data_IF_245604273108
#
_entry.id   IF_245604273108
#
_cell.length_a   1.000
_cell.length_b   1.000
_cell.length_c   1.000
_cell.angle_alpha   90.00
_cell.angle_beta   90.00
_cell.angle_gamma   90.00
#
_symmetry.space_group_name_H-M   'P 1'
#
loop_
_entity.id
_entity.type
_entity.pdbx_description
1 polymer ?
#
# COMPACT_ATOMS: atom_id res chain seq x y z
N UNK A 1 -4.91 6.98 33.57
CA UNK A 1 -5.67 8.11 32.22
C UNK A 1 -4.80 8.76 31.22
N UNK A 2 -4.10 7.78 30.20
CA UNK A 2 -2.89 8.33 29.95
C UNK A 2 -3.20 9.97 28.97
N UNK A 3 -2.52 10.50 29.60
CA UNK A 3 -2.81 11.75 28.75
C UNK A 3 -1.76 11.62 26.84
N UNK A 4 -2.97 11.85 26.22
CA UNK A 4 -2.71 11.18 24.94
C UNK A 4 -1.80 13.15 24.44
N UNK A 5 -0.49 12.71 24.06
CA UNK A 5 0.28 14.01 23.43
C UNK A 5 -0.60 13.86 22.04
N UNK A 6 -0.85 15.86 21.66
CA UNK A 6 -1.10 16.00 20.50
C UNK A 6 -0.16 16.82 19.54
N UNK A 7 -0.05 16.45 17.82
CA UNK A 7 0.49 16.76 17.15
C UNK A 7 -0.69 17.73 16.09
N UNK A 8 -0.16 18.80 16.20
CA UNK A 8 -0.99 19.56 15.14
C UNK A 8 -0.10 19.98 14.03
N UNK A 9 -0.68 19.46 12.56
CA UNK A 9 -0.06 19.98 11.23
C UNK A 9 -0.63 21.03 10.94
N UNK A 10 0.23 22.30 10.65
CA UNK A 10 -0.44 23.32 9.91
C UNK A 10 0.20 23.15 8.08
N UNK A 11 -0.90 22.98 7.28
CA UNK A 11 -0.62 22.53 6.09
C UNK A 11 -1.18 23.65 5.12
N UNK A 12 -0.85 23.94 4.17
CA UNK A 12 -1.34 24.29 2.80
C UNK A 12 -0.49 23.41 1.52
N UNK A 13 -2.16 23.25 0.25
CA UNK A 13 -1.62 22.51 -0.79
C UNK A 13 -0.77 22.76 -1.56
N UNK A 14 -0.26 23.82 -1.98
CA UNK A 14 0.22 24.82 -2.60
C UNK A 14 2.00 24.82 -2.25
N UNK A 15 2.08 24.04 -1.68
CA UNK A 15 3.43 23.50 -0.39
C UNK A 15 3.71 22.30 -0.85
N UNK A 16 4.99 22.03 -2.00
CA UNK A 16 5.81 20.41 -1.96
C UNK A 16 5.69 20.16 -0.60
N UNK A 17 6.17 20.46 0.17
CA UNK A 17 6.60 19.92 1.98
C UNK A 17 5.36 19.82 2.31
N UNK A 18 3.97 20.38 2.54
CA UNK A 18 3.32 20.24 2.99
C UNK A 18 2.11 19.05 2.71
N UNK A 19 2.48 18.47 1.54
CA UNK A 19 2.19 17.36 0.67
C UNK A 19 3.34 16.15 1.19
N UNK A 20 4.33 16.51 1.23
CA UNK A 20 5.36 15.16 1.54
C UNK A 20 5.10 15.16 3.13
N UNK A 21 4.69 16.60 4.06
CA UNK A 21 4.84 16.30 5.24
C UNK A 21 3.07 15.11 5.75
N UNK A 22 2.77 15.52 5.12
CA UNK A 22 0.94 14.91 4.92
C UNK A 22 0.89 13.41 4.71
N UNK A 23 1.32 12.81 3.88
CA UNK A 23 2.31 11.67 3.42
C UNK A 23 2.79 10.91 4.45
N UNK A 24 4.24 11.40 4.85
CA UNK A 24 4.84 11.33 5.95
C UNK A 24 4.25 10.52 7.70
N UNK A 25 3.75 11.99 7.67
CA UNK A 25 2.36 12.25 8.88
C UNK A 25 1.74 11.14 9.30
N UNK A 26 0.97 10.84 7.58
CA UNK A 26 -0.30 9.86 7.59
C UNK A 26 0.05 8.38 7.78
N UNK A 27 1.30 7.94 7.86
CA UNK A 27 2.11 6.68 7.67
C UNK A 27 2.34 6.43 9.01
N UNK A 28 2.31 7.51 9.52
CA UNK A 28 2.98 7.28 11.17
C UNK A 28 2.25 7.31 12.43
N UNK A 29 1.17 8.22 11.83
CA UNK A 29 -0.29 8.41 12.71
C UNK A 29 -0.22 7.06 14.24
N UNK A 30 0.11 6.10 13.70
CA UNK A 30 -0.44 4.32 14.31
C UNK A 30 0.69 4.58 15.23
N UNK A 31 1.83 4.73 14.77
CA UNK A 31 3.30 4.86 15.44
C UNK A 31 3.68 5.75 16.61
N UNK A 32 2.50 7.31 16.23
CA UNK A 32 2.54 7.74 17.39
C UNK A 32 2.31 8.19 18.36
N UNK A 33 2.57 8.06 19.72
CA UNK A 33 1.47 7.88 21.13
C UNK A 33 1.06 9.45 21.58
N UNK A 34 0.56 9.93 20.19
CA UNK A 34 -0.24 11.14 20.29
C UNK A 34 -1.47 11.21 18.71
N UNK A 35 -2.49 12.02 19.15
CA UNK A 35 -3.03 12.27 18.43
C UNK A 35 -2.61 13.21 17.04
N UNK A 36 -2.73 13.34 15.71
CA UNK A 36 -2.67 13.97 14.88
C UNK A 36 -4.00 15.01 14.14
N UNK A 37 -3.71 15.87 14.73
CA UNK A 37 -4.49 16.87 13.94
C UNK A 37 -4.15 17.77 13.00
N UNK A 38 -4.66 17.72 11.81
CA UNK A 38 -4.66 18.55 10.68
C UNK A 38 -5.29 19.67 10.20
N UNK A 39 -4.30 21.29 10.27
CA UNK A 39 -5.49 22.11 10.21
C UNK A 39 -4.82 23.25 9.14
N UNK A 40 -5.59 23.19 8.28
CA UNK A 40 -5.54 24.13 7.04
C UNK A 40 -5.30 25.43 7.35
N UNK A 41 -4.14 26.27 6.74
CA UNK A 41 -3.72 27.67 7.22
C UNK A 41 -3.72 28.21 5.68
N UNK A 42 -2.65 30.03 5.46
CA UNK A 42 -3.08 30.21 4.44
C UNK A 42 -1.19 30.55 4.37
N UNK A 43 -0.59 29.66 3.71
CA UNK A 43 0.78 30.14 3.77
C UNK A 43 0.76 31.78 3.06
N UNK A 44 0.33 32.07 1.75
CA UNK A 44 0.33 33.68 1.55
C UNK A 44 1.01 34.37 2.80
N UNK A 45 -0.27 34.95 3.73
CA UNK A 45 -0.47 35.30 4.89
C UNK A 45 0.75 34.86 5.95
N UNK A 46 1.35 33.60 6.10
CA UNK A 46 2.15 33.36 7.03
C UNK A 46 3.52 34.39 6.23
N UNK A 47 3.77 33.84 5.08
CA UNK A 47 4.98 34.35 4.52
C UNK A 47 5.32 36.07 4.59
N UNK A 48 3.93 36.68 4.59
CA UNK A 48 3.86 37.67 4.03
C UNK A 48 3.86 38.95 5.58
N UNK A 49 3.30 38.45 6.74
CA UNK A 49 3.60 38.82 8.40
C UNK A 49 4.77 38.17 8.61
N UNK A 50 5.59 37.47 8.43
CA UNK A 50 6.59 37.06 8.92
C UNK A 50 7.73 37.59 8.40
N UNK A 51 7.73 38.47 7.36
CA UNK A 51 8.51 39.19 6.88
C UNK A 51 9.35 38.08 5.96
N UNK A 52 8.50 36.66 5.60
CA UNK A 52 9.72 35.48 5.18
C UNK A 52 10.07 35.48 3.64
N UNK A 53 10.93 35.25 2.64
CA UNK A 53 11.14 35.48 1.38
C UNK A 53 10.95 33.93 0.64
N UNK A 54 9.82 33.56 -0.06
CA UNK A 54 10.01 31.71 -0.77
C UNK A 54 11.44 31.55 -1.17
N UNK A 55 11.79 30.35 -1.11
CA UNK A 55 12.94 29.98 -1.52
C UNK A 55 13.30 30.15 -3.19
N UNK A 56 12.53 29.73 -3.59
CA UNK A 56 12.16 30.02 -5.32
C UNK A 56 12.60 31.59 -5.66
N UNK A 57 12.68 32.86 -5.26
CA UNK A 57 12.80 33.98 -5.23
C UNK A 57 14.35 34.10 -5.82
N UNK A 58 14.88 33.46 -4.89
CA UNK A 58 16.55 33.55 -4.99
C UNK A 58 17.33 32.24 -6.00
N UNK A 59 17.72 32.69 -6.88
CA UNK A 59 17.92 31.10 -7.97
C UNK A 59 18.56 30.34 -7.88
N UNK A 60 19.83 30.13 -6.56
CA UNK A 60 20.51 29.02 -6.23
C UNK A 60 19.54 28.24 -5.13
N UNK A 61 18.11 28.74 -4.27
CA UNK A 61 17.62 28.24 -3.33
C UNK A 61 16.51 27.57 -4.26
N UNK A 62 16.19 27.98 -5.51
CA UNK A 62 15.12 27.66 -6.57
C UNK A 62 15.47 26.28 -7.43
N UNK A 63 16.58 26.51 -7.50
CA UNK A 63 17.33 25.16 -8.04
C UNK A 63 17.69 24.04 -6.84
N UNK A 64 18.17 24.41 -5.76
CA UNK A 64 18.46 23.91 -4.76
C UNK A 64 16.74 22.95 -4.15
N UNK A 65 15.81 23.77 -4.19
CA UNK A 65 14.53 23.42 -4.16
C UNK A 65 13.51 22.35 -4.70
N UNK A 66 14.08 23.00 -6.53
CA UNK A 66 13.87 21.57 -7.09
C UNK A 66 14.46 20.32 -6.91
N UNK A 67 15.83 19.96 -7.09
CA UNK A 67 16.59 19.61 -6.60
C UNK A 67 15.88 18.37 -5.46
N UNK A 68 15.93 19.25 -4.09
CA UNK A 68 15.50 18.69 -2.73
C UNK A 68 14.11 17.93 -3.47
N UNK A 69 12.57 18.29 -4.01
CA UNK A 69 11.65 17.52 -4.17
C UNK A 69 12.14 16.39 -4.83
N UNK A 70 12.78 16.01 -5.64
CA UNK A 70 13.21 15.27 -6.54
C UNK A 70 13.54 14.02 -5.35
N UNK A 71 14.65 14.09 -4.71
CA UNK A 71 15.32 13.35 -3.68
C UNK A 71 14.40 12.65 -2.35
N UNK A 72 13.43 13.81 -1.92
CA UNK A 72 12.28 13.76 -0.72
C UNK A 72 11.39 12.69 -1.55
N UNK A 73 10.98 13.22 -2.91
CA UNK A 73 10.03 12.22 -3.51
C UNK A 73 10.36 10.71 -3.50
N UNK A 74 12.03 10.35 -4.45
CA UNK A 74 12.10 9.36 -3.92
C UNK A 74 12.44 8.33 -2.53
N UNK A 75 12.85 9.30 -1.92
CA UNK A 75 13.21 9.15 -0.03
C UNK A 75 11.97 8.52 0.55
N UNK A 76 10.78 9.32 0.60
CA UNK A 76 9.03 8.90 0.78
C UNK A 76 8.22 8.24 -0.74
N UNK A 77 9.13 7.86 -1.22
CA UNK A 77 8.62 6.98 -2.83
C UNK A 77 7.09 7.74 -2.90
N UNK A 78 7.24 9.01 -3.33
CA UNK A 78 6.04 9.93 -4.04
C UNK A 78 6.47 9.79 -5.46
N UNK A 79 5.73 10.28 -6.05
CA UNK A 79 5.52 10.55 -7.74
C UNK A 79 5.91 11.72 -8.07
N UNK A 80 6.05 13.14 -6.88
CA UNK A 80 6.53 14.26 -6.89
C UNK A 80 7.47 15.00 -8.15
N UNK A 81 6.86 15.67 -9.23
CA UNK A 81 7.30 16.55 -10.04
C UNK A 81 7.54 18.38 -10.00
N UNK A 82 8.29 18.86 -10.42
CA UNK A 82 8.20 20.05 -10.41
C UNK A 82 6.89 20.58 -11.12
N UNK A 83 5.80 21.38 -10.91
CA UNK A 83 5.02 22.27 -12.49
C UNK A 83 5.68 22.84 -13.08
N UNK A 84 5.27 22.70 -14.66
CA UNK A 84 5.82 23.22 -15.66
C UNK A 84 5.87 24.79 -15.24
N UNK A 85 5.15 25.56 -14.98
CA UNK A 85 4.51 26.85 -15.05
C UNK A 85 4.26 27.03 -13.11
N UNK A 86 5.76 26.78 -12.66
CA UNK A 86 5.70 27.31 -10.97
C UNK A 86 5.06 28.19 -10.54
N UNK A 87 5.61 29.40 -11.70
CA UNK A 87 5.07 31.04 -10.87
C UNK A 87 3.50 31.02 -11.26
N UNK A 88 3.29 30.64 -12.46
CA UNK A 88 1.63 30.68 -12.43
C UNK A 88 0.86 29.90 -11.33
N UNK A 89 1.20 28.85 -11.29
CA UNK A 89 0.33 28.08 -10.54
C UNK A 89 0.33 28.32 -9.00
N UNK A 90 1.93 28.60 -8.55
CA UNK A 90 1.80 28.95 -6.67
C UNK A 90 1.97 29.85 -6.41
N UNK A 91 2.46 30.83 -7.40
CA UNK A 91 2.39 32.42 -6.53
C UNK A 91 1.07 32.91 -7.31
N UNK A 92 0.58 32.87 -8.42
CA UNK A 92 -0.42 33.86 -9.27
C UNK A 92 -1.82 33.64 -8.94
N UNK A 93 -1.77 31.94 -9.19
CA UNK A 93 -3.19 31.17 -8.81
C UNK A 93 -3.30 30.95 -7.79
N UNK A 94 -2.56 30.73 -6.37
CA UNK A 94 -2.92 30.09 -5.07
C UNK A 94 -3.98 29.10 -4.66
N UNK A 95 -4.16 29.02 -3.67
CA UNK A 95 -5.02 27.98 -3.06
C UNK A 95 -6.39 28.39 -1.92
N UNK A 96 -6.28 29.33 -2.03
CA UNK A 96 -7.31 29.83 -1.62
C UNK A 96 -8.76 29.41 -1.39
N UNK A 97 -9.52 29.26 -2.19
CA UNK A 97 -10.37 28.49 -2.78
C UNK A 97 -10.64 26.89 -2.20
N UNK A 98 -9.57 26.15 -2.61
CA UNK A 98 -9.33 24.28 -1.80
C UNK A 98 -8.94 24.81 -0.36
N UNK A 99 -8.44 25.67 0.27
CA UNK A 99 -8.26 25.74 1.80
C UNK A 99 -9.48 26.33 2.73
N UNK A 100 -10.29 26.98 2.29
CA UNK A 100 -11.43 27.29 2.51
C UNK A 100 -12.21 26.36 2.21
N UNK A 101 -12.54 25.19 1.26
CA UNK A 101 -13.20 24.34 1.12
C UNK A 101 -13.05 23.26 2.04
N UNK A 102 -11.26 23.22 2.13
CA UNK A 102 -10.91 21.79 3.20
C UNK A 102 -10.90 22.16 4.66
N UNK A 103 -10.82 23.57 4.86
CA UNK A 103 -11.78 24.18 6.48
C UNK A 103 -13.69 23.63 6.42
N UNK A 104 -14.07 24.17 5.12
CA UNK A 104 -15.25 23.63 5.86
C UNK A 104 -15.56 22.08 5.88
N UNK A 105 -14.93 21.02 4.98
CA UNK A 105 -14.56 19.75 5.16
C UNK A 105 -14.15 18.75 6.49
N UNK A 106 -12.82 19.97 7.34
CA UNK A 106 -12.19 19.64 8.45
C UNK A 106 -13.77 19.70 9.58
N UNK A 107 -14.78 20.36 9.45
CA UNK A 107 -15.81 20.69 10.15
C UNK A 107 -16.90 19.84 10.09
N UNK A 108 -17.38 19.71 9.19
CA UNK A 108 -18.46 19.09 8.73
C UNK A 108 -18.53 17.52 8.38
N UNK A 109 -17.15 16.85 7.64
CA UNK A 109 -16.46 15.97 7.06
C UNK A 109 -15.09 15.69 7.27
N UNK A 110 -15.00 15.28 8.50
CA UNK A 110 -13.50 15.29 9.13
C UNK A 110 -12.45 13.97 8.59
N UNK A 111 -13.23 13.17 8.53
CA UNK A 111 -12.97 11.62 7.89
C UNK A 111 -12.16 11.80 5.80
N UNK A 112 -12.49 13.24 5.18
CA UNK A 112 -12.33 13.27 4.46
C UNK A 112 -11.52 14.75 3.99
N UNK A 113 -11.05 15.09 4.69
CA UNK A 113 -10.16 15.76 5.21
C UNK A 113 -8.57 15.85 4.68
N UNK A 114 -8.03 14.72 5.29
CA UNK A 114 -6.72 14.09 4.86
C UNK A 114 -6.57 13.38 2.99
N UNK A 115 -8.03 12.58 2.90
CA UNK A 115 -7.70 12.73 1.04
C UNK A 115 -8.37 13.54 0.31
N UNK A 116 -9.00 14.66 0.82
CA UNK A 116 -9.20 15.51 0.00
C UNK A 116 -7.65 16.59 -0.21
N UNK A 117 -6.75 16.86 0.54
CA UNK A 117 -5.69 17.52 1.01
C UNK A 117 -4.83 16.85 -0.21
N UNK A 118 -4.43 15.37 0.63
CA UNK A 118 -3.82 14.99 -0.45
C UNK A 118 -4.20 14.76 -2.73
N UNK A 119 -5.50 15.14 -2.60
CA UNK A 119 -5.82 14.97 -3.79
C UNK A 119 -5.62 16.16 -4.80
N UNK A 120 -5.62 17.21 -3.80
CA UNK A 120 -5.36 18.88 -4.38
C UNK A 120 -3.70 18.56 -4.30
N UNK A 121 -3.07 18.46 -3.41
CA UNK A 121 -1.63 18.49 -3.11
C UNK A 121 -1.04 17.32 -4.53
N UNK A 122 -1.54 16.24 -4.97
CA UNK A 122 -1.48 15.14 -5.87
C UNK A 122 -1.62 15.88 -8.02
N UNK A 123 -2.93 16.45 -7.42
CA UNK A 123 -3.11 17.51 -8.77
C UNK A 123 -1.59 18.61 -9.35
N UNK A 124 -1.38 19.14 -8.40
CA UNK A 124 -0.28 20.12 -8.09
C UNK A 124 0.87 19.41 -8.58
N UNK A 125 1.47 18.79 -7.50
CA UNK A 125 3.10 18.10 -7.50
C UNK A 125 2.87 16.79 -7.84
N UNK A 126 2.21 16.40 -8.49
CA UNK A 126 2.11 15.08 -9.34
C UNK A 126 1.36 15.11 -10.98
N UNK A 127 0.85 15.54 -11.26
CA UNK A 127 0.07 15.86 -12.26
C UNK A 127 0.30 16.97 -13.07
N UNK A 128 0.68 18.48 -12.00
CA UNK A 128 0.65 19.58 -12.94
C UNK A 128 -0.64 20.14 -13.34
N UNK A 129 -1.68 20.29 -12.42
CA UNK A 129 -2.56 20.43 -12.93
C UNK A 129 -3.58 21.56 -11.73
N UNK A 130 -3.82 22.55 -12.35
CA UNK A 130 -4.65 23.60 -11.56
C UNK A 130 -5.73 23.30 -10.04
N UNK A 131 -5.69 23.94 -9.00
CA UNK A 131 -6.62 24.00 -8.19
C UNK A 131 -7.22 24.92 -7.29
N UNK A 132 -7.17 25.98 -8.34
CA UNK A 132 -7.58 28.01 -7.63
C UNK A 132 -9.12 27.39 -8.27
N UNK A 133 -9.35 27.64 -8.93
CA UNK A 133 -11.23 27.79 -9.73
C UNK A 133 -11.93 26.33 -8.64
N UNK A 134 -13.27 26.54 -8.58
CA UNK A 134 -14.21 25.85 -8.02
C UNK A 134 -14.44 24.89 -8.38
N UNK A 135 -14.73 24.71 -9.91
CA UNK A 135 -14.15 23.42 -10.91
C UNK A 135 -13.42 22.80 -10.36
N UNK A 136 -12.04 23.13 -10.49
CA UNK A 136 -11.34 21.95 -9.30
C UNK A 136 -11.39 21.52 -8.12
N UNK A 137 -12.23 21.85 -7.13
CA UNK A 137 -12.58 21.56 -6.47
C UNK A 137 -14.08 20.89 -6.30
N UNK A 138 -14.86 21.13 -7.08
CA UNK A 138 -15.78 19.94 -7.18
C UNK A 138 -15.05 18.71 -8.03
N UNK A 139 -14.40 18.80 -8.99
CA UNK A 139 -13.22 17.65 -9.30
C UNK A 139 -13.36 16.78 -8.53
N UNK A 140 -12.65 17.12 -7.48
CA UNK A 140 -11.82 16.66 -6.49
C UNK A 140 -12.93 15.99 -5.68
N UNK A 141 -14.02 16.35 -5.00
CA UNK A 141 -15.17 16.14 -4.02
C UNK A 141 -15.31 15.08 -4.58
N UNK A 142 -16.06 15.65 -5.95
CA UNK A 142 -16.47 14.33 -6.96
C UNK A 142 -15.95 12.92 -6.87
N UNK A 143 -14.64 13.06 -7.11
CA UNK A 143 -13.65 12.15 -7.49
C UNK A 143 -13.84 10.90 -5.96
N UNK A 144 -13.30 11.85 -4.88
CA UNK A 144 -13.58 11.40 -3.20
C UNK A 144 -15.24 11.17 -2.91
N UNK A 145 -16.13 10.81 -3.25
CA UNK A 145 -17.71 11.37 -3.50
C UNK A 145 -17.68 12.06 -1.86
N UNK A 146 -17.18 13.17 -1.72
CA UNK A 146 -17.42 13.87 -0.39
C UNK A 146 -19.06 14.06 -0.11
N UNK A 147 -19.70 14.22 0.82
CA UNK A 147 -21.13 14.07 1.11
C UNK A 147 -21.76 15.48 0.86
N UNK A 148 -22.66 15.96 0.28
CA UNK A 148 -22.99 17.22 -0.38
C UNK A 148 -22.32 18.03 -0.32
N UNK A 149 -20.58 18.00 -1.12
CA UNK A 149 -19.46 18.48 -1.51
C UNK A 149 -19.99 20.53 -1.81
N UNK A 150 -21.13 20.21 -3.17
CA UNK A 150 -21.62 21.62 -3.26
C UNK A 150 -22.03 22.46 -2.39
N UNK A 151 -22.71 22.14 -1.23
CA UNK A 151 -23.25 22.56 -0.19
C UNK A 151 -21.58 22.80 1.07
N UNK A 152 -21.09 22.20 0.63
CA UNK A 152 -19.80 22.74 1.82
C UNK A 152 -18.63 23.51 0.83
N UNK A 153 -19.02 23.78 -0.34
CA UNK A 153 -18.38 24.69 -1.38
C UNK A 153 -19.00 25.78 -0.84
N UNK A 154 -20.01 26.05 -0.93
CA UNK A 154 -20.78 27.49 -0.80
C UNK A 154 -20.54 28.11 0.69
N UNK A 155 -20.89 26.89 1.77
CA UNK A 155 -20.34 27.50 3.11
C UNK A 155 -18.99 27.30 3.00
N UNK A 156 -17.98 27.48 2.24
CA UNK A 156 -16.25 27.71 2.22
C UNK A 156 -16.52 29.54 2.06
N UNK A 157 -17.45 29.77 1.55
CA UNK A 157 -17.29 31.13 1.37
C UNK A 157 -18.25 32.11 2.36
N UNK A 158 -18.73 30.97 3.15
CA UNK A 158 -19.61 32.52 4.33
C UNK A 158 -18.40 32.97 5.59
N UNK A 159 -18.75 33.78 6.21
CA UNK A 159 -17.90 34.67 6.95
C UNK A 159 -17.15 33.78 8.46
N UNK A 160 -18.38 32.51 8.59
CA UNK A 160 -17.67 32.02 9.42
C UNK A 160 -16.61 30.70 9.29
N UNK A 161 -16.42 30.77 8.11
CA UNK A 161 -14.85 29.60 7.52
C UNK A 161 -14.44 30.48 7.25
N UNK A 162 -14.25 31.76 7.07
CA UNK A 162 -12.99 32.69 6.11
C UNK A 162 -13.04 32.86 8.07
N UNK A 163 -13.61 33.30 8.69
CA UNK A 163 -12.80 33.80 10.03
C UNK A 163 -11.76 32.93 10.57
N UNK A 164 -12.86 31.85 11.07
CA UNK A 164 -12.19 29.88 10.98
C UNK A 164 -10.24 30.18 10.68
N UNK A 165 -10.27 30.38 9.44
CA UNK A 165 -9.28 30.24 8.15
C UNK A 165 -8.27 31.22 8.46
N UNK A 166 -8.86 32.25 8.83
CA UNK A 166 -7.99 33.58 9.39
C UNK A 166 -7.55 33.23 10.71
N UNK A 167 -8.15 32.86 11.66
CA UNK A 167 -7.97 32.84 12.82
C UNK A 167 -7.24 31.66 12.94
N UNK A 168 -7.24 30.46 12.47
CA UNK A 168 -5.93 29.30 12.47
C UNK A 168 -4.60 29.53 11.83
N UNK A 169 -4.80 30.18 10.72
CA UNK A 169 -3.64 30.89 10.49
C UNK A 169 -2.65 31.88 11.36
N UNK A 170 -3.25 32.79 12.19
CA UNK A 170 -3.08 33.74 13.41
C UNK A 170 -2.52 32.63 14.11
N UNK A 171 -3.35 31.86 14.65
CA UNK A 171 -2.47 30.93 15.66
C UNK A 171 -1.69 30.20 15.42
N UNK A 172 -1.05 29.80 14.15
CA UNK A 172 0.12 29.23 13.64
C UNK A 172 0.86 30.32 13.45
N UNK A 173 0.96 31.65 13.15
CA UNK A 173 2.10 32.50 13.37
C UNK A 173 2.12 32.68 15.02
N UNK A 174 1.09 32.81 15.87
CA UNK A 174 1.68 32.67 17.30
C UNK A 174 2.65 32.19 17.42
N UNK A 175 3.18 31.04 17.42
CA UNK A 175 3.91 30.37 17.06
C UNK A 175 5.24 30.23 16.87
N UNK A 176 5.25 30.97 15.70
CA UNK A 176 6.18 31.84 15.17
C UNK A 176 6.72 30.85 13.70
N UNK A 177 5.42 30.47 13.07
CA UNK A 177 5.50 30.18 11.71
C UNK A 177 5.64 30.90 10.66
N UNK A 178 6.72 30.68 10.50
CA UNK A 178 7.52 31.63 9.01
C UNK A 178 7.15 31.02 7.58
N UNK A 179 6.37 29.82 7.64
CA UNK A 179 6.58 29.10 6.04
C UNK A 179 5.56 27.66 7.00
N UNK A 180 5.59 27.05 5.72
CA UNK A 180 4.45 25.55 5.93
C UNK A 180 5.37 24.34 5.50
N UNK A 181 5.30 23.06 5.84
CA UNK A 181 4.34 22.85 6.41
C UNK A 181 5.08 23.28 8.40
N UNK A 182 4.22 23.31 9.55
CA UNK A 182 4.86 23.47 10.60
C UNK A 182 4.13 22.39 11.76
N UNK A 183 4.43 22.09 12.28
CA UNK A 183 4.10 20.92 13.09
C UNK A 183 4.49 22.03 15.08
N UNK A 184 2.84 21.81 15.58
CA UNK A 184 2.59 22.23 17.02
C UNK A 184 2.79 20.84 17.71
N UNK A 185 3.58 20.37 18.67
CA UNK A 185 3.94 19.37 19.74
C UNK A 185 3.73 19.97 20.92
N UNK A 186 2.41 19.25 21.48
CA UNK A 186 1.76 19.61 22.82
C UNK A 186 1.63 18.68 23.96
N UNK A 187 2.28 18.56 24.57
CA UNK A 187 2.21 17.72 25.70
C UNK A 187 1.61 18.11 27.01
N UNK A 188 1.77 17.47 27.90
CA UNK A 188 1.11 17.57 28.91
C UNK A 188 2.23 17.65 30.18
N UNK A 189 1.94 19.08 30.86
CA UNK A 189 2.98 19.69 31.83
C UNK A 189 4.51 20.06 30.67
N UNK A 190 4.34 20.10 29.50
CA UNK A 190 5.31 20.40 29.01
C UNK A 190 5.57 21.86 27.90
N UNK A 191 6.50 22.60 27.93
CA UNK A 191 6.27 23.55 26.90
C UNK A 191 5.81 23.01 25.57
N UNK A 192 5.18 23.84 24.84
CA UNK A 192 5.04 23.14 23.25
C UNK A 192 6.08 23.19 22.54
N UNK A 193 6.38 22.60 21.59
CA UNK A 193 7.58 22.50 20.92
C UNK A 193 7.23 22.47 19.43
N UNK A 194 7.96 23.56 18.41
CA UNK A 194 7.34 23.30 17.28
C UNK A 194 8.06 22.71 16.27
N UNK A 195 8.25 22.60 14.97
CA UNK A 195 9.18 21.91 14.20
C UNK A 195 8.49 22.36 12.59
N UNK A 196 9.50 22.98 11.74
CA UNK A 196 9.87 23.62 10.56
C UNK A 196 9.98 22.97 9.66
N UNK A 197 9.14 22.36 8.53
CA UNK A 197 9.93 21.42 7.19
C UNK A 197 8.73 20.18 7.24
N UNK A 198 9.05 18.69 6.25
CA UNK A 198 8.65 17.58 6.19
C UNK A 198 9.65 16.43 6.57
N UNK A 199 10.90 16.89 6.83
CA UNK A 199 11.88 16.53 6.99
C UNK A 199 12.16 16.15 8.49
N UNK A 200 11.32 16.57 9.66
CA UNK A 200 11.49 16.74 10.88
C UNK A 200 11.10 15.89 11.74
N UNK A 201 10.56 14.93 10.70
CA UNK A 201 9.12 13.63 11.65
C UNK A 201 10.05 12.91 12.53
N UNK A 202 11.71 12.91 12.80
CA UNK A 202 12.83 11.86 13.32
C UNK A 202 12.94 12.90 14.63
N UNK A 203 12.60 14.06 14.66
CA UNK A 203 12.72 15.27 15.81
C UNK A 203 11.77 14.81 16.87
N UNK A 204 10.27 14.56 16.16
CA UNK A 204 8.73 14.44 16.20
C UNK A 204 8.70 13.19 17.03
N UNK A 205 9.43 12.05 16.64
CA UNK A 205 9.50 10.88 17.07
C UNK A 205 10.51 11.31 18.42
N UNK A 206 11.13 11.18 18.28
CA UNK A 206 12.21 11.51 19.59
C UNK A 206 11.88 12.21 20.82
N UNK A 207 11.32 13.54 20.64
CA UNK A 207 10.04 14.14 21.45
C UNK A 207 9.38 13.37 21.99
N UNK A 208 8.49 11.95 21.38
CA UNK A 208 7.64 11.20 21.51
C UNK A 208 7.91 10.08 22.24
N UNK A 209 9.57 9.54 22.47
CA UNK A 209 10.05 8.71 22.73
C UNK A 209 9.90 7.46 21.72
N UNK A 210 9.61 7.45 20.53
CA UNK A 210 9.62 6.42 19.29
C UNK A 210 10.50 6.67 18.64
N UNK A 211 10.66 5.24 17.95
CA UNK A 211 12.13 5.36 16.54
C UNK A 211 11.35 5.62 15.51
N UNK A 212 12.23 6.80 14.73
CA UNK A 212 12.01 6.75 13.48
C UNK A 212 12.52 5.75 12.48
N UNK A 213 11.14 5.28 11.73
CA UNK A 213 11.11 3.67 11.23
C UNK A 213 11.73 4.19 10.10
N UNK A 214 12.03 5.34 9.75
CA UNK A 214 12.37 5.49 7.83
C UNK A 214 11.44 5.97 7.35
N UNK A 215 11.15 6.19 5.90
CA UNK A 215 9.81 6.22 4.49
C UNK A 215 8.86 5.80 4.93
N UNK A 216 8.72 4.22 5.66
CA UNK A 216 7.79 3.67 5.59
C UNK A 216 7.03 3.23 4.15
N UNK A 217 7.87 2.90 3.06
CA UNK A 217 7.45 2.84 1.98
C UNK A 217 6.93 1.36 1.89
N UNK A 218 6.00 1.27 0.75
CA UNK A 218 5.70 0.18 0.39
C UNK A 218 5.82 -1.17 0.31
N UNK A 219 5.49 -2.39 1.10
CA UNK A 219 6.20 -3.40 1.84
C UNK A 219 6.62 -3.35 3.37
N UNK A 220 6.70 -1.96 3.94
CA UNK A 220 7.08 -1.88 5.45
C UNK A 220 5.80 -1.27 6.15
N UNK A 221 4.80 -0.96 5.37
CA UNK A 221 3.40 -1.01 6.08
C UNK A 221 2.81 -2.14 6.35
N UNK A 222 3.16 -3.11 5.46
CA UNK A 222 2.30 -4.50 5.04
C UNK A 222 3.25 -5.36 5.96
N UNK A 223 3.55 -5.32 7.31
CA UNK A 223 3.97 -5.87 8.60
C UNK A 223 4.03 -5.53 9.46
N UNK A 224 2.79 -4.38 9.36
CA UNK A 224 2.79 -3.46 11.03
C UNK A 224 0.73 -4.28 11.25
N UNK A 225 0.91 -5.35 12.27
CA UNK A 225 0.12 -6.09 12.41
C UNK A 225 -1.42 -5.41 13.04
N UNK A 226 -1.18 -3.94 13.52
CA UNK A 226 -2.51 -3.23 13.53
C UNK A 226 -3.11 -2.95 12.39
N UNK A 227 -2.69 -2.85 11.56
CA UNK A 227 -3.71 -2.35 9.99
C UNK A 227 -4.41 -3.58 9.78
N UNK A 228 -5.78 -2.73 9.37
CA UNK A 228 -7.25 -3.14 9.06
C UNK A 228 -6.79 -4.60 8.21
N UNK A 229 -5.62 -4.59 6.87
CA UNK A 229 -5.80 -5.20 6.40
C UNK A 229 -4.83 -6.54 6.92
N UNK A 230 -4.05 -6.17 7.48
CA UNK A 230 -3.19 -7.64 8.15
C UNK A 230 -4.41 -8.38 9.25
N UNK A 231 -4.75 -7.97 10.04
CA UNK A 231 -5.80 -7.92 10.84
C UNK A 231 -7.33 -8.77 10.21
N UNK A 232 -7.30 -8.56 8.90
CA UNK A 232 -8.42 -9.36 8.26
C UNK A 232 -7.14 -10.69 7.37
N UNK A 233 -6.20 -10.55 7.18
CA UNK A 233 -5.79 -11.58 7.00
C UNK A 233 -5.52 -13.03 7.88
N UNK A 234 -5.03 -11.95 8.87
CA UNK A 234 -4.95 -13.00 10.24
C UNK A 234 -5.69 -13.64 10.51
N UNK A 235 -7.23 -12.87 10.19
CA UNK A 235 -8.90 -13.66 10.28
C UNK A 235 -8.76 -15.06 9.63
N UNK A 236 -8.39 -14.11 8.49
CA UNK A 236 -8.47 -15.49 7.38
C UNK A 236 -8.07 -16.45 7.30
N UNK A 237 -6.28 -16.51 8.06
CA UNK A 237 -5.69 -17.78 8.09
C UNK A 237 -6.08 -18.39 9.46
N UNK A 238 -6.67 -17.48 11.05
CA UNK A 238 -6.71 -18.36 11.38
C UNK A 238 -7.80 -18.97 11.19
N UNK A 239 -9.25 -18.78 11.18
CA UNK A 239 -10.40 -19.44 10.17
C UNK A 239 -10.36 -20.40 9.39
N UNK A 240 -9.66 -20.58 8.72
CA UNK A 240 -9.38 -21.49 7.73
C UNK A 240 -8.38 -22.42 8.56
N UNK A 241 -7.40 -22.16 9.25
CA UNK A 241 -6.50 -23.13 10.37
C UNK A 241 -7.17 -23.75 10.83
N UNK A 242 -8.37 -23.25 11.99
CA UNK A 242 -9.14 -23.95 12.54
C UNK A 242 -10.06 -25.04 11.92
N UNK A 243 -10.61 -24.55 10.74
CA UNK A 243 -11.62 -25.49 10.37
C UNK A 243 -10.94 -26.81 9.46
N UNK A 244 -9.28 -26.38 8.87
CA UNK A 244 -8.80 -27.71 7.76
C UNK A 244 -7.40 -28.32 8.36
N UNK A 245 -6.99 -27.49 9.52
CA UNK A 245 -5.92 -28.53 10.25
C UNK A 245 -6.47 -29.14 11.36
N UNK A 246 -5.48 -30.78 11.16
CA UNK A 246 -6.23 -31.48 12.47
C UNK A 246 -4.59 -31.69 12.77
N UNK A 247 -4.39 -32.55 13.54
CA UNK A 247 -3.51 -33.26 14.34
C UNK A 247 -2.64 -34.42 13.23
N UNK A 248 -1.88 -34.44 13.49
CA UNK A 248 -1.00 -35.92 12.34
C UNK A 248 -1.42 -35.34 10.75
N UNK A 249 -1.82 -34.16 10.57
CA UNK A 249 -1.74 -34.01 8.98
C UNK A 249 -0.42 -33.47 8.40
N UNK A 250 -0.22 -34.14 7.52
CA UNK A 250 0.98 -33.26 6.51
C UNK A 250 0.44 -31.93 5.90
N UNK A 251 0.79 -31.07 5.83
CA UNK A 251 0.28 -29.50 5.51
C UNK A 251 1.42 -28.78 4.81
N UNK A 252 1.31 -28.72 3.42
CA UNK A 252 1.50 -27.63 2.28
C UNK A 252 1.65 -26.36 2.72
N UNK A 253 2.44 -25.69 3.18
CA UNK A 253 2.46 -24.48 3.59
C UNK A 253 2.87 -23.08 2.66
N UNK A 254 1.71 -22.54 2.48
CA UNK A 254 1.83 -21.47 0.69
C UNK A 254 2.87 -20.38 1.17
N UNK A 255 3.07 -19.23 0.17
CA UNK A 255 3.72 -18.31 0.12
C UNK A 255 3.02 -17.04 0.26
N UNK A 256 3.91 -16.00 0.70
CA UNK A 256 3.05 -14.59 0.86
C UNK A 256 2.80 -13.89 2.29
N UNK A 257 2.57 -12.92 2.60
CA UNK A 257 2.22 -12.43 3.60
C UNK A 257 0.84 -12.42 4.29
N UNK A 258 -0.32 -13.22 3.68
CA UNK A 258 -0.88 -13.91 4.36
C UNK A 258 -0.43 -15.01 4.57
N UNK A 259 0.01 -15.79 4.37
CA UNK A 259 0.53 -16.77 4.88
C UNK A 259 1.51 -16.63 5.79
N UNK A 260 2.12 -16.26 6.16
CA UNK A 260 2.69 -15.47 7.55
C UNK A 260 1.90 -15.79 8.74
N UNK A 261 0.80 -15.03 8.76
CA UNK A 261 -0.42 -15.33 9.78
C UNK A 261 -1.05 -17.22 9.77
N UNK A 262 -0.57 -18.01 8.61
CA UNK A 262 -0.96 -19.34 9.42
C UNK A 262 -0.12 -19.93 9.78
N UNK A 263 1.23 -19.35 9.66
CA UNK A 263 2.40 -19.77 10.47
C UNK A 263 2.61 -19.25 11.47
N UNK A 264 2.03 -18.37 12.36
CA UNK A 264 1.58 -17.85 13.73
C UNK A 264 0.17 -18.62 14.16
N UNK A 265 -0.73 -19.02 13.56
CA UNK A 265 -1.84 -20.17 14.28
C UNK A 265 -1.15 -21.10 14.09
N UNK A 266 -0.35 -22.07 13.33
CA UNK A 266 0.46 -23.00 13.38
C UNK A 266 1.25 -23.23 14.96
N UNK A 267 2.10 -22.03 14.44
CA UNK A 267 3.05 -21.61 16.17
C UNK A 267 2.38 -22.02 17.58
N UNK A 268 0.94 -21.18 17.75
CA UNK A 268 0.73 -20.99 18.64
C UNK A 268 -0.24 -22.22 19.17
N UNK A 269 -0.64 -23.03 17.91
CA UNK A 269 -1.67 -24.19 18.05
C UNK A 269 -0.70 -25.65 18.96
N UNK A 270 0.69 -25.61 18.39
CA UNK A 270 1.26 -26.36 18.46
C UNK A 270 1.81 -25.99 19.63
N UNK A 271 2.65 -24.89 19.80
CA UNK A 271 2.73 -24.72 21.40
C UNK A 271 2.05 -25.13 22.84
N UNK A 272 0.62 -24.61 22.27
CA UNK A 272 -0.28 -25.24 23.24
C UNK A 272 -0.71 -26.76 23.16
N UNK A 273 0.27 -27.66 22.73
CA UNK A 273 -0.14 -28.95 22.08
C UNK A 273 -1.43 -29.55 21.70
N UNK A 274 -2.09 -28.42 21.32
CA UNK A 274 -3.56 -28.50 20.34
C UNK A 274 -3.60 -29.78 18.78
N UNK A 275 -2.53 -29.17 18.14
CA UNK A 275 -1.96 -29.39 17.37
C UNK A 275 -0.64 -30.26 17.11
N UNK A 276 -0.45 -31.69 17.24
CA UNK A 276 0.13 -32.58 17.45
C UNK A 276 0.38 -33.37 16.29
N UNK A 277 2.02 -34.00 16.03
CA UNK A 277 2.25 -34.88 15.00
C UNK A 277 1.90 -34.12 14.16
N UNK A 278 2.18 -32.91 13.85
CA UNK A 278 2.22 -32.27 12.00
C UNK A 278 3.09 -32.40 11.40
N UNK A 279 3.18 -32.07 9.76
CA UNK A 279 4.63 -32.11 9.17
C UNK A 279 4.52 -30.95 8.62
N UNK A 280 4.79 -29.67 8.26
CA UNK A 280 4.59 -28.77 7.31
C UNK A 280 6.10 -29.20 5.94
N UNK A 281 5.43 -28.72 5.13
CA UNK A 281 5.67 -28.44 3.31
C UNK A 281 5.95 -27.45 2.96
N UNK A 282 6.94 -26.86 2.88
CA UNK A 282 6.83 -24.95 2.27
C UNK A 282 6.91 -24.91 0.95
N UNK A 283 6.37 -23.80 0.38
CA UNK A 283 6.13 -23.86 -0.78
C UNK A 283 7.19 -22.47 -1.53
N UNK A 284 7.94 -22.11 -0.37
CA UNK A 284 9.19 -21.60 -0.61
C UNK A 284 10.39 -21.13 0.76
N UNK A 285 11.52 -20.96 -0.05
CA UNK A 285 12.54 -20.50 1.16
C UNK A 285 12.00 -19.78 2.35
N UNK A 286 11.59 -18.90 1.97
CA UNK A 286 10.79 -17.58 2.96
C UNK A 286 9.64 -18.25 4.18
N UNK A 287 8.98 -19.14 3.58
CA UNK A 287 8.15 -20.15 4.27
C UNK A 287 8.85 -20.67 4.96
N UNK A 288 9.78 -21.42 4.58
CA UNK A 288 10.26 -22.50 5.22
C UNK A 288 11.25 -21.78 6.88
N UNK A 289 11.93 -20.71 6.34
CA UNK A 289 12.25 -19.66 7.06
C UNK A 289 11.58 -19.52 8.60
N UNK A 290 10.28 -19.16 8.12
CA UNK A 290 9.43 -18.87 8.94
C UNK A 290 8.94 -20.28 9.93
N UNK A 291 8.99 -21.34 9.33
CA UNK A 291 8.12 -22.66 9.84
C UNK A 291 9.51 -22.83 10.96
N UNK A 292 10.58 -22.63 10.30
CA UNK A 292 11.54 -23.01 11.30
C UNK A 292 12.20 -22.24 12.80
N UNK A 293 12.21 -20.91 12.75
CA UNK A 293 12.10 -19.92 13.45
C UNK A 293 11.03 -20.03 14.10
N UNK A 294 9.41 -20.13 13.94
CA UNK A 294 8.07 -21.00 15.00
C UNK A 294 8.57 -22.25 15.59
N UNK A 295 9.36 -22.73 15.29
CA UNK A 295 9.76 -24.42 15.94
C UNK A 295 8.84 -25.33 15.66
N UNK A 296 8.31 -25.21 14.61
CA UNK A 296 7.53 -26.57 13.50
C UNK A 296 7.96 -27.55 12.98
N UNK A 297 7.48 -28.87 12.95
CA UNK A 297 8.22 -30.03 11.88
C UNK A 297 8.23 -29.29 10.83
N UNK A 298 9.20 -29.17 10.03
CA UNK A 298 9.31 -28.83 8.55
C UNK A 298 10.29 -30.20 7.91
N UNK A 299 9.23 -29.96 6.95
CA UNK A 299 9.39 -31.85 5.78
C UNK A 299 10.19 -31.28 4.15
N UNK A 300 10.23 -32.11 3.61
CA UNK A 300 10.21 -31.92 1.68
C UNK A 300 8.85 -33.04 1.22
N UNK A 301 8.90 -32.56 -0.07
CA UNK A 301 8.33 -33.29 -0.95
C UNK A 301 8.98 -34.98 -0.87
N UNK A 302 10.22 -35.04 -1.29
CA UNK A 302 10.86 -36.15 -1.03
C UNK A 302 10.58 -37.28 0.43
N UNK A 303 10.17 -36.60 1.22
CA UNK A 303 9.92 -37.46 2.61
C UNK A 303 8.67 -37.59 2.90
N UNK A 304 7.83 -36.42 2.48
CA UNK A 304 6.27 -36.73 2.45
C UNK A 304 5.74 -36.07 0.88
N UNK A 305 5.75 -37.12 -0.36
CA UNK A 305 5.18 -36.68 -1.59
C UNK A 305 3.69 -36.70 -1.43
N UNK A 306 2.84 -37.03 -0.38
CA UNK A 306 1.20 -36.94 -0.62
C UNK A 306 0.83 -36.24 0.92
N UNK A 307 -0.08 -34.95 0.26
CA UNK A 307 -0.29 -34.07 1.84
C UNK A 307 -1.78 -33.98 1.85
N UNK A 308 -2.23 -34.12 2.91
CA UNK A 308 -3.40 -33.89 3.32
C UNK A 308 -4.41 -32.13 3.40
N UNK A 309 -3.49 -31.26 3.33
CA UNK A 309 -4.29 -30.11 2.78
C UNK A 309 -2.68 -29.01 2.27
N UNK A 310 -2.80 -28.10 1.31
CA UNK A 310 -2.33 -27.14 1.05
C UNK A 310 -2.84 -25.76 1.39
N UNK A 311 -2.23 -25.36 1.85
CA UNK A 311 -3.22 -23.41 2.17
C UNK A 311 -2.07 -22.61 1.96
N UNK A 312 -2.72 -21.59 0.74
CA UNK A 312 -1.86 -20.60 -0.12
C UNK A 312 -2.78 -19.08 -0.03
N UNK A 313 -1.95 -18.15 -0.13
CA UNK A 313 -2.54 -16.91 -0.49
C UNK A 313 -2.92 -17.22 -2.15
N UNK A 314 -3.64 -16.21 -3.03
CA UNK A 314 -3.59 -15.16 -4.18
C UNK A 314 -3.54 -14.24 -4.13
N UNK A 315 -3.18 -14.25 -5.24
CA UNK A 315 -2.87 -12.64 -6.36
C UNK A 315 -4.15 -11.87 -6.68
N UNK A 316 -4.98 -13.04 -7.55
CA UNK A 316 -6.21 -12.74 -7.51
C UNK A 316 -6.98 -14.13 -7.81
N UNK A 317 -8.58 -13.75 -7.64
CA UNK A 317 -9.10 -15.37 -7.28
C UNK A 317 -10.78 -14.78 -8.50
N UNK A 318 -11.02 -15.72 -9.32
CA UNK A 318 -12.46 -15.65 -9.91
C UNK A 318 -13.64 -15.93 -9.75
N UNK A 319 -14.55 -15.53 -9.82
CA UNK A 319 -15.72 -16.16 -9.96
C UNK A 319 -15.88 -17.55 -9.70
N UNK A 320 -14.75 -18.37 -10.62
CA UNK A 320 -15.19 -19.93 -10.87
C UNK A 320 -13.40 -20.19 -9.70
N UNK A 321 -13.43 -19.38 -8.96
CA UNK A 321 -12.23 -20.03 -8.12
C UNK A 321 -11.10 -20.58 -9.20
N UNK A 322 -10.60 -19.84 -9.80
CA UNK A 322 -9.61 -19.97 -10.73
C UNK A 322 -8.54 -18.73 -9.89
N UNK A 323 -7.15 -19.00 -10.16
CA UNK A 323 -6.20 -18.20 -9.69
C UNK A 323 -5.10 -17.06 -10.22
N UNK A 324 -5.07 -16.21 -9.97
CA UNK A 324 -3.59 -16.08 -10.50
C UNK A 324 -3.01 -15.66 -9.46
N UNK A 325 -1.36 -16.93 -9.06
CA UNK A 325 -0.54 -16.40 -8.55
C UNK A 325 1.05 -16.15 -8.58
N UNK A 326 1.78 -16.11 -7.98
CA UNK A 326 3.18 -16.10 -8.62
C UNK A 326 3.61 -14.39 -8.17
N UNK A 327 2.95 -13.52 -7.57
CA UNK A 327 3.63 -12.22 -6.85
C UNK A 327 4.73 -12.09 -6.72
N UNK A 328 4.72 -13.12 -5.62
CA UNK A 328 6.14 -13.48 -4.47
C UNK A 328 7.16 -14.03 -5.54
N UNK A 329 6.66 -14.67 -6.53
CA UNK A 329 8.20 -15.30 -7.55
C UNK A 329 8.31 -16.76 -6.63
N UNK A 330 7.05 -17.66 -6.56
CA UNK A 330 7.59 -19.28 -5.82
C UNK A 330 6.12 -19.36 -6.58
N UNK A 331 5.97 -19.41 -7.68
CA UNK A 331 4.66 -20.23 -8.54
C UNK A 331 4.66 -21.67 -8.60
N UNK A 332 6.13 -21.80 -9.34
CA UNK A 332 6.44 -23.66 -9.56
C UNK A 332 6.28 -24.37 -8.03
N UNK A 333 7.10 -23.98 -7.28
CA UNK A 333 7.03 -24.68 -5.74
C UNK A 333 5.23 -24.74 -5.33
N UNK A 334 5.00 -23.81 -5.29
CA UNK A 334 3.41 -23.45 -4.73
C UNK A 334 2.80 -24.29 -5.21
N UNK A 335 2.82 -24.76 -6.90
CA UNK A 335 1.75 -25.63 -7.76
C UNK A 335 2.55 -26.78 -7.45
N UNK A 336 3.65 -27.42 -7.55
CA UNK A 336 4.49 -28.57 -6.95
C UNK A 336 3.20 -28.92 -5.78
N UNK A 337 3.35 -28.38 -4.81
CA UNK A 337 2.83 -28.69 -3.32
C UNK A 337 1.40 -28.73 -3.43
N UNK A 338 0.58 -27.90 -3.67
CA UNK A 338 -0.75 -27.96 -4.13
C UNK A 338 -1.60 -29.18 -4.99
N UNK A 339 -0.44 -29.63 -5.85
CA UNK A 339 -0.41 -30.88 -6.74
C UNK A 339 -0.39 -32.13 -5.67
N UNK A 340 0.43 -32.15 -4.73
CA UNK A 340 0.80 -33.36 -3.87
C UNK A 340 -0.27 -33.32 -2.50
N UNK A 341 -1.39 -32.01 -2.41
CA UNK A 341 -2.44 -31.94 -1.65
C UNK A 341 -3.89 -33.01 -1.98
N UNK A 342 -4.35 -33.59 -1.08
CA UNK A 342 -5.98 -33.90 -1.30
C UNK A 342 -6.60 -33.02 -1.27
N UNK A 343 -6.36 -31.90 -0.59
CA UNK A 343 -7.35 -30.58 -0.27
C UNK A 343 -6.09 -29.48 -0.36
N UNK A 344 -6.70 -28.15 -1.36
CA UNK A 344 -6.34 -27.16 -1.81
C UNK A 344 -7.14 -26.12 -1.12
N UNK A 345 -6.90 -25.19 -0.06
CA UNK A 345 -7.70 -24.11 0.32
C UNK A 345 -6.77 -22.47 0.61
N UNK A 346 -7.31 -21.62 -0.67
CA UNK A 346 -6.84 -20.60 -0.10
C UNK A 346 -7.27 -19.15 0.75
N UNK A 347 -6.42 -18.60 1.52
CA UNK A 347 -6.73 -17.71 2.02
C UNK A 347 -6.31 -16.09 1.51
N UNK A 348 -6.95 -15.49 1.28
CA UNK A 348 -6.52 -13.95 0.67
C UNK A 348 -7.68 -12.55 1.44
N UNK A 349 -7.33 -11.41 1.84
CA UNK A 349 -7.86 -10.14 1.53
C UNK A 349 -8.89 -10.07 0.30
N UNK A 350 -10.29 -9.59 0.80
CA UNK A 350 -11.12 -9.33 -0.09
C UNK A 350 -10.78 -8.43 -1.25
N UNK A 351 -9.73 -7.66 -1.48
CA UNK A 351 -9.13 -6.89 -2.55
C UNK A 351 -8.88 -8.22 -4.22
N UNK A 352 -8.78 -9.72 -3.40
CA UNK A 352 -8.20 -10.62 -4.21
C UNK A 352 -9.59 -10.78 -5.45
N UNK A 353 -10.27 -10.82 -4.68
CA UNK A 353 -11.83 -11.17 -5.33
C UNK A 353 -12.13 -10.37 -6.37
N UNK A 354 -12.45 -11.40 -7.30
CA UNK A 354 -12.85 -10.72 -8.66
C UNK A 354 -13.56 -11.16 -9.56
N UNK A 355 -14.14 -10.94 -10.72
CA UNK A 355 -15.08 -11.39 -11.64
C UNK A 355 -14.43 -12.61 -12.36
N UNK A 356 -13.69 -11.83 -13.34
CA UNK A 356 -12.76 -12.47 -14.34
C UNK A 356 -10.95 -12.32 -13.80
N UNK A 357 -10.53 -13.35 -14.04
CA UNK A 357 -8.72 -13.08 -13.83
C UNK A 357 -8.55 -12.03 -14.77
N UNK A 358 -7.83 -10.98 -14.16
CA UNK A 358 -7.06 -10.21 -14.74
C UNK A 358 -7.87 -8.52 -14.63
N UNK A 359 -9.35 -8.74 -13.52
CA UNK A 359 -9.85 -7.48 -13.31
C UNK A 359 -8.94 -6.54 -12.14
N UNK A 360 -8.28 -7.15 -11.42
CA UNK A 360 -7.08 -6.82 -10.62
C UNK A 360 -5.70 -6.97 -10.74
N UNK A 361 -5.21 -8.03 -11.06
CA UNK A 361 -4.28 -8.32 -10.97
C UNK A 361 -3.75 -8.18 -12.59
N UNK A 362 -3.23 -7.76 -13.00
CA UNK A 362 -3.19 -7.33 -14.46
C UNK A 362 -1.96 -7.82 -15.39
N UNK A 363 -1.28 -8.78 -14.55
CA UNK A 363 -0.22 -9.59 -15.52
C UNK A 363 -0.17 -11.26 -15.05
N UNK A 364 0.27 -11.91 -15.77
CA UNK A 364 0.25 -13.56 -15.94
C UNK A 364 1.97 -13.76 -15.47
N UNK A 365 2.58 -13.92 -13.79
CA UNK A 365 3.87 -14.42 -13.98
C UNK A 365 3.73 -15.62 -14.48
N UNK A 366 4.67 -15.95 -15.22
CA UNK A 366 5.45 -16.93 -15.86
C UNK A 366 6.86 -17.74 -15.54
N UNK A 367 7.18 -18.36 -14.50
CA UNK A 367 8.44 -19.22 -15.05
C UNK A 367 9.20 -19.65 -15.70
N UNK A 368 10.48 -18.98 -16.44
CA UNK A 368 11.26 -19.59 -17.22
C UNK A 368 12.48 -19.75 -17.38
N UNK A 369 13.17 -20.70 -17.77
CA UNK A 369 14.54 -21.04 -17.86
C UNK A 369 15.31 -19.95 -18.30
N UNK A 370 16.59 -18.89 -17.37
CA UNK A 370 17.04 -18.06 -18.19
C UNK A 370 17.50 -18.06 -19.24
N UNK A 371 17.70 -18.92 -20.25
CA UNK A 371 18.48 -18.61 -21.74
C UNK A 371 17.02 -18.83 -22.71
N UNK A 372 16.00 -19.20 -22.00
CA UNK A 372 14.71 -19.05 -22.74
C UNK A 372 13.84 -17.97 -23.17
N UNK A 373 14.19 -16.86 -21.69
CA UNK A 373 13.29 -15.86 -21.30
C UNK A 373 12.53 -15.18 -22.62
N UNK A 374 13.83 -14.54 -23.25
CA UNK A 374 13.45 -13.43 -24.89
C UNK A 374 12.95 -14.63 -25.74
N UNK A 375 13.03 -15.91 -26.42
CA UNK A 375 12.20 -16.64 -27.20
C UNK A 375 10.84 -16.46 -26.43
N UNK A 376 10.85 -16.82 -25.42
CA UNK A 376 9.62 -16.78 -24.70
C UNK A 376 8.69 -15.92 -24.89
N UNK A 377 8.78 -14.76 -24.46
CA UNK A 377 8.31 -13.57 -25.24
C UNK A 377 7.80 -13.11 -25.52
N UNK A 378 8.80 -13.61 -27.09
CA UNK A 378 8.39 -13.59 -28.47
C UNK A 378 6.73 -14.43 -28.41
N UNK A 379 7.35 -15.23 -28.50
CA UNK A 379 5.63 -16.51 -28.65
C UNK A 379 5.27 -16.42 -27.95
N UNK A 380 4.67 -15.96 -26.45
CA UNK A 380 3.83 -15.67 -25.83
C UNK A 380 2.80 -14.32 -26.37
N UNK A 381 3.90 -13.49 -27.03
CA UNK A 381 3.21 -12.43 -27.97
C UNK A 381 2.76 -12.75 -29.14
N UNK A 382 3.12 -13.64 -30.01
CA UNK A 382 2.97 -14.12 -31.10
C UNK A 382 1.69 -14.87 -31.06
N UNK A 383 1.27 -16.14 -29.60
CA UNK A 383 0.13 -16.91 -29.60
C UNK A 383 -1.05 -15.82 -28.63
N UNK A 384 -0.90 -15.38 -28.13
CA UNK A 384 -1.63 -14.72 -27.12
C UNK A 384 -1.75 -12.86 -27.01
N UNK A 385 -0.99 -12.41 -27.91
CA UNK A 385 -0.85 -11.15 -27.94
C UNK A 385 -0.31 -10.13 -27.03
N UNK A 386 -1.09 -9.00 -26.71
CA UNK A 386 -0.62 -8.15 -25.71
C UNK A 386 1.33 -7.54 -25.23
N UNK A 387 1.66 -7.68 -24.10
CA UNK A 387 3.03 -7.32 -23.94
C UNK A 387 3.59 -7.88 -22.83
N UNK A 388 4.68 -8.17 -22.78
CA UNK A 388 5.69 -8.97 -22.14
C UNK A 388 7.11 -8.08 -21.21
N UNK A 389 6.69 -8.37 -20.26
CA UNK A 389 8.39 -7.77 -19.63
C UNK A 389 8.90 -9.12 -18.47
N UNK A 390 10.10 -8.77 -18.67
CA UNK A 390 11.18 -9.66 -17.37
C UNK A 390 10.73 -8.50 -15.77
N UNK A 391 10.57 -9.81 -14.86
CA UNK A 391 10.11 -8.94 -13.63
C UNK A 391 11.78 -8.87 -13.16
N UNK A 392 11.49 -7.29 -12.30
CA UNK A 392 13.62 -6.90 -12.11
C UNK A 392 13.21 -6.97 -10.70
N UNK A 393 14.16 -7.36 -10.33
CA UNK A 393 14.69 -7.57 -8.76
C UNK A 393 14.71 -6.09 -8.27
N UNK A 394 13.87 -5.91 -6.77
CA UNK A 394 14.08 -4.47 -5.79
C UNK A 394 15.37 -4.22 -5.53
N UNK A 395 16.24 -5.26 -5.12
CA UNK A 395 16.85 -5.39 -4.18
C UNK A 395 18.32 -5.82 -4.91
N UNK A 396 18.38 -6.16 -6.19
CA UNK A 396 19.49 -6.64 -6.83
C UNK A 396 19.57 -5.74 -8.27
N UNK A 397 20.37 -5.48 -8.97
CA UNK A 397 20.56 -5.37 -9.96
C UNK A 397 20.23 -7.00 -11.05
N UNK A 398 19.21 -6.52 -12.12
CA UNK A 398 18.92 -7.71 -12.80
C UNK A 398 17.83 -8.17 -13.02
N UNK A 399 17.69 -9.41 -13.83
CA UNK A 399 15.99 -9.64 -13.26
C UNK A 399 16.14 -10.49 -11.51
N UNK A 400 14.76 -10.82 -11.73
CA UNK A 400 14.61 -11.51 -10.34
C UNK A 400 14.95 -13.30 -11.07
N UNK A 401 15.47 -13.99 -9.80
CA UNK A 401 16.15 -14.98 -9.96
C UNK A 401 15.19 -15.83 -8.82
N UNK A 402 14.23 -16.80 -9.35
CA UNK A 402 13.66 -17.60 -8.06
C UNK A 402 14.01 -18.61 -7.07
N UNK A 403 13.37 -19.15 -6.59
CA UNK A 403 13.86 -20.41 -5.69
C UNK A 403 14.40 -21.05 -6.16
N UNK A 404 13.63 -21.60 -7.63
CA UNK A 404 14.36 -22.73 -8.14
C UNK A 404 15.06 -22.36 -9.65
N UNK A 405 16.21 -21.03 -9.43
CA UNK A 405 17.22 -20.21 -10.11
C UNK A 405 16.70 -19.82 -11.65
N UNK A 406 15.10 -19.70 -11.84
CA UNK A 406 14.95 -19.16 -12.87
C UNK A 406 14.19 -17.57 -13.29
N UNK A 407 13.87 -17.04 -14.10
CA UNK A 407 13.37 -15.49 -13.69
C UNK A 407 11.74 -15.68 -14.62
N UNK A 408 11.36 -15.21 -14.01
CA UNK A 408 10.01 -14.74 -14.58
C UNK A 408 9.68 -13.91 -15.26
N UNK A 409 8.73 -14.11 -16.68
CA UNK A 409 8.21 -13.17 -17.33
C UNK A 409 6.46 -12.69 -16.67
N UNK A 410 6.59 -11.87 -17.05
CA UNK A 410 5.39 -10.82 -16.61
C UNK A 410 4.51 -10.88 -18.19
N UNK A 411 3.42 -11.24 -18.46
CA UNK A 411 2.51 -11.18 -19.46
C UNK A 411 1.28 -10.61 -19.20
N UNK A 412 1.04 -9.25 -19.36
CA UNK A 412 0.21 -8.28 -19.43
C UNK A 412 -0.57 -8.64 -20.72
N UNK A 413 -1.65 -9.19 -20.52
CA UNK A 413 -2.51 -10.19 -21.61
C UNK A 413 -3.53 -8.93 -22.13
N UNK A 414 -3.78 -9.09 -23.42
CA UNK A 414 -5.33 -7.87 -23.76
C UNK A 414 -6.25 -8.05 -22.68
N UNK A 415 -7.05 -7.11 -22.83
CA UNK A 415 -8.19 -6.73 -21.97
C UNK A 415 -9.88 -7.06 -22.32
N UNK A 416 -10.58 -7.26 -21.84
CA UNK A 416 -12.23 -7.25 -22.40
C UNK A 416 -12.17 -8.58 -23.48
N UNK A 417 -11.16 -9.47 -23.34
CA UNK A 417 -11.13 -10.95 -24.19
C UNK A 417 -11.67 -12.02 -23.79
N UNK A 418 -12.82 -13.01 -23.46
CA UNK A 418 -13.07 -14.39 -22.70
C UNK A 418 -11.65 -14.79 -23.21
N UNK A 419 -10.74 -16.31 -21.93
CA UNK A 419 -10.28 -16.59 -22.22
C UNK A 419 -10.70 -18.49 -21.69
N UNK A 420 -10.24 -19.08 -22.63
CA UNK A 420 -10.26 -20.21 -21.98
C UNK A 420 -8.96 -20.64 -21.30
N UNK A 421 -8.67 -19.88 -20.20
CA UNK A 421 -7.34 -20.41 -19.30
C UNK A 421 -6.61 -21.55 -19.44
N UNK A 422 -7.64 -23.12 -19.47
CA UNK A 422 -7.08 -24.13 -19.82
C UNK A 422 -5.94 -24.03 -20.74
N UNK A 423 -6.59 -23.75 -21.60
CA UNK A 423 -6.10 -23.30 -23.22
C UNK A 423 -4.99 -23.04 -22.92
N UNK A 424 -4.88 -21.34 -22.29
CA UNK A 424 -4.03 -20.68 -22.63
C UNK A 424 -2.91 -21.48 -21.69
N UNK A 425 -3.03 -22.10 -20.29
CA UNK A 425 -1.79 -22.59 -19.57
C UNK A 425 -1.30 -23.62 -19.97
N UNK A 426 -2.00 -24.27 -20.89
CA UNK A 426 -1.45 -25.49 -21.36
C UNK A 426 -0.76 -25.28 -22.71
N UNK A 427 -1.43 -24.42 -23.49
CA UNK A 427 -0.39 -23.81 -24.65
C UNK A 427 1.05 -22.90 -23.89
N UNK A 428 1.32 -22.32 -22.95
CA UNK A 428 2.23 -21.90 -22.21
C UNK A 428 3.29 -22.48 -21.76
N UNK A 429 2.99 -23.76 -20.43
CA UNK A 429 3.39 -24.56 -20.68
C UNK A 429 3.99 -25.99 -21.59
N UNK A 430 3.46 -25.56 -22.41
CA UNK A 430 4.06 -26.34 -23.40
C UNK A 430 5.50 -25.32 -24.53
N UNK A 431 5.87 -24.14 -24.29
CA UNK A 431 6.83 -23.24 -25.10
C UNK A 431 7.82 -24.07 -24.14
N UNK A 432 9.36 -24.17 -24.68
CA UNK A 432 10.37 -24.59 -24.89
C UNK A 432 11.02 -23.68 -23.52
N UNK A 433 10.82 -24.26 -22.45
CA UNK A 433 11.61 -23.26 -21.68
C UNK A 433 10.58 -22.39 -20.71
N UNK A 434 9.55 -22.53 -20.51
CA UNK A 434 8.90 -22.04 -19.69
C UNK A 434 8.54 -23.60 -18.62
N UNK A 435 8.91 -22.96 -17.35
CA UNK A 435 8.54 -23.70 -16.36
C UNK A 435 7.45 -24.01 -16.20
N UNK A 436 6.56 -23.18 -15.40
CA UNK A 436 5.12 -23.10 -14.81
C UNK A 436 4.55 -21.30 -14.62
N UNK A 437 3.40 -21.77 -15.58
CA UNK A 437 2.52 -20.21 -15.14
C UNK A 437 1.97 -20.13 -13.59
N UNK A 438 1.63 -18.46 -13.08
CA UNK A 438 0.94 -18.49 -11.87
C UNK A 438 -0.62 -18.55 -12.41
N UNK A 439 -1.14 -19.85 -13.48
CA UNK A 439 -2.75 -19.67 -13.42
C UNK A 439 -2.84 -21.31 -12.51
N UNK A 440 -3.51 -21.55 -11.72
CA UNK A 440 -4.20 -22.20 -10.79
C UNK A 440 -5.74 -22.49 -10.76
N UNK A 441 -6.09 -23.54 -11.70
CA UNK A 441 -7.49 -23.81 -12.67
C UNK A 441 -8.36 -24.98 -11.89
N UNK A 442 -9.10 -24.62 -11.51
CA UNK A 442 -10.04 -25.87 -10.94
C UNK A 442 -9.75 -26.82 -10.02
N UNK A 443 -8.60 -26.20 -8.83
CA UNK A 443 -7.91 -27.09 -8.54
C UNK A 443 -8.12 -26.53 -6.74
N UNK A 444 -9.23 -25.46 -7.06
CA UNK A 444 -9.48 -24.47 -5.26
C UNK A 444 -10.49 -25.35 -4.69
N UNK A 445 -10.47 -25.81 -3.29
CA UNK A 445 -11.60 -25.88 -2.97
C UNK A 445 -12.25 -25.73 -1.88
N UNK A 446 -11.74 -24.38 -1.51
CA UNK A 446 -12.55 -23.26 -0.64
C UNK A 446 -11.45 -22.16 -0.74
N UNK A 447 -12.48 -20.99 -0.50
CA UNK A 447 -11.65 -19.72 -0.79
C UNK A 447 -11.77 -18.78 0.94
N UNK A 448 -11.33 -18.31 1.40
CA UNK A 448 -11.48 -17.61 2.69
C UNK A 448 -11.11 -16.15 2.64
N UNK A 449 -11.93 -15.08 2.14
CA UNK A 449 -12.13 -13.42 1.92
C UNK A 449 -12.26 -12.88 3.63
N UNK A 450 -10.72 -12.44 3.48
CA UNK A 450 -11.35 -11.79 5.04
C UNK A 450 -11.51 -10.26 4.51
N UNK A 451 -13.14 -9.48 5.04
CA UNK A 451 -13.06 -8.32 5.08
C UNK A 451 -13.04 -7.08 5.61
N UNK A 452 -12.64 -5.74 5.77
CA UNK A 452 -12.21 -4.93 6.49
C UNK A 452 -12.71 -5.02 7.93
N UNK A 453 -13.67 -4.86 8.27
CA UNK A 453 -14.81 -5.55 9.16
C UNK A 453 -14.54 -6.59 9.72
N UNK A 454 -13.62 -7.24 10.01
CA UNK A 454 -13.48 -8.56 10.52
C UNK A 454 -14.38 -9.35 10.00
N UNK A 455 -15.33 -9.41 8.84
CA UNK A 455 -16.34 -10.76 8.66
C UNK A 455 -15.37 -11.65 7.24
N UNK A 456 -15.60 -12.79 7.62
CA UNK A 456 -14.87 -13.74 6.89
C UNK A 456 -15.95 -14.10 6.07
N UNK A 457 -15.66 -14.12 4.38
CA UNK A 457 -16.36 -14.71 4.05
C UNK A 457 -15.70 -15.99 2.75
N UNK A 458 -16.46 -17.21 3.18
CA UNK A 458 -15.76 -18.28 2.71
C UNK A 458 -16.38 -18.87 1.64
N UNK A 459 -15.95 -19.07 0.00
CA UNK A 459 -16.93 -19.33 -0.84
C UNK A 459 -15.69 -21.19 -1.76
N UNK A 460 -17.24 -21.73 -2.08
CA UNK A 460 -16.60 -23.17 -2.20
C UNK A 460 -16.50 -23.33 -3.75
N UNK A 461 -16.96 -24.24 -4.42
CA UNK A 461 -16.67 -24.37 -6.14
C UNK A 461 -18.22 -24.78 -6.10
#
# INVERSE_FOLDING_TARGET
>A
MSSTAKVISCFDVISPYSFICMEALTRYEKYLPAQVQYIPVFLGAIIVKSGNVPPAKHPGKGTNMKNDIQYASNYWGLKMRWPSDFELTIVKRGSVVPQRFLTAVEQHEPKYLIPAAKAFGSKVWEKDEPIHLEEHVLEVADQLKIPDYKKLLEESKSEGIKELYRKRTEEAMKTGAFGIPWLILKQEGKESKTFFGSDRLHYLCNELGVEFKGPLRGNSLSNDPDLPIERAKKAAAFACGEVHIKSGMKIGVGSGSTVKYLVEFLKEKHQQKILKDIVCVPTSFMTRKWLIDAGLPVSTLEEHSELDVAIDGADEVDSRLNLIKGGGGCLTQEKIVQSCSKSFIVIADANKKSTNLGDRYKVLPIEVVPTAYVPAQKWIKQLFGGSTSIRISATKCFPLITDNGNYIIEWNFPKGVDRDWTAVHQALVNLPGVVETGLFLKVTNAVYFAKEDGQIEVVKP
#
